data_IF_515639713486
#
_entry.id   IF_515639713486
#
_cell.length_a   1.000
_cell.length_b   1.000
_cell.length_c   1.000
_cell.angle_alpha   90.00
_cell.angle_beta   90.00
_cell.angle_gamma   90.00
#
_symmetry.space_group_name_H-M   'P 1'
#
loop_
_entity.id
_entity.type
_entity.pdbx_description
1 polymer ?
#
# COMPACT_ATOMS: atom_id res chain seq x y z
N UNK A 1 -16.38 1.33 11.57
CA UNK A 1 -15.61 2.19 10.80
C UNK A 1 -14.76 1.51 9.88
N UNK A 2 -14.59 1.73 8.37
CA UNK A 2 -13.58 0.91 8.09
C UNK A 2 -12.79 2.04 7.24
N UNK A 3 -11.25 1.69 6.98
CA UNK A 3 -10.21 2.14 6.44
C UNK A 3 -9.59 1.28 5.17
N UNK A 4 -9.80 1.77 4.28
CA UNK A 4 -9.26 1.01 2.96
C UNK A 4 -7.88 1.56 2.67
N UNK A 5 -6.60 0.84 2.68
CA UNK A 5 -5.78 0.77 2.40
C UNK A 5 -4.93 0.15 1.53
N UNK A 6 -3.89 0.55 0.75
CA UNK A 6 -2.98 -0.35 -0.67
C UNK A 6 -1.49 -0.44 0.04
N UNK A 7 -0.89 -1.09 -0.80
CA UNK A 7 0.56 -1.10 -0.99
C UNK A 7 1.08 -1.79 -1.51
N UNK A 8 2.38 -1.37 -2.95
CA UNK A 8 2.83 -1.56 -3.41
C UNK A 8 4.00 -2.62 -3.33
N UNK A 9 3.81 -4.10 -3.90
CA UNK A 9 4.63 -5.06 -3.54
C UNK A 9 5.85 -5.08 -4.54
N UNK A 10 6.83 -4.28 -5.05
CA UNK A 10 7.36 -4.51 -6.13
C UNK A 10 7.86 -5.84 -6.82
N UNK A 11 8.09 -6.31 -8.15
CA UNK A 11 8.65 -7.64 -8.44
C UNK A 11 10.25 -7.75 -7.83
N UNK A 12 10.22 -8.67 -7.41
CA UNK A 12 11.49 -9.19 -7.02
C UNK A 12 12.08 -9.72 -7.89
N UNK A 13 12.01 -10.30 -8.94
CA UNK A 13 12.22 -10.97 -10.23
C UNK A 13 12.06 -10.07 -11.46
N UNK A 14 12.72 -10.07 -12.63
CA UNK A 14 12.97 -9.61 -13.92
C UNK A 14 11.18 -10.59 -14.56
N UNK A 15 11.26 -11.39 -14.02
CA UNK A 15 10.03 -12.00 -14.83
C UNK A 15 8.35 -11.92 -14.10
N UNK A 16 8.43 -11.19 -13.01
CA UNK A 16 7.70 -10.33 -12.03
C UNK A 16 7.08 -9.43 -12.73
N UNK A 17 5.63 -8.92 -12.01
CA UNK A 17 4.81 -7.61 -12.65
C UNK A 17 5.03 -6.85 -11.29
N UNK A 18 5.02 -7.42 -10.14
CA UNK A 18 4.58 -6.73 -8.53
C UNK A 18 2.80 -7.14 -8.48
N UNK A 19 2.78 -6.26 -7.31
CA UNK A 19 1.44 -6.70 -7.13
C UNK A 19 0.86 -5.57 -6.17
N UNK A 20 0.00 -5.21 -6.64
CA UNK A 20 -0.42 -4.50 -4.96
C UNK A 20 -1.63 -5.04 -4.24
N UNK A 21 -1.59 -4.64 -2.84
CA UNK A 21 -2.12 -5.44 -1.62
C UNK A 21 -2.83 -4.68 -0.99
N UNK A 22 -4.33 -4.78 -1.04
CA UNK A 22 -5.32 -3.73 -0.45
C UNK A 22 -5.47 -4.45 1.15
N UNK A 23 -6.27 -3.91 1.80
CA UNK A 23 -6.73 -4.06 3.15
C UNK A 23 -7.24 -3.01 3.72
N UNK A 24 -8.23 -3.55 5.19
CA UNK A 24 -8.63 -2.64 5.40
C UNK A 24 -8.59 -2.65 7.38
N UNK A 25 -8.79 -1.48 7.81
CA UNK A 25 -8.64 -1.70 9.33
C UNK A 25 -9.97 -1.38 9.96
N UNK A 26 -10.69 -1.82 10.69
CA UNK A 26 -11.80 -1.72 11.74
C UNK A 26 -11.77 -1.33 13.33
N UNK A 27 -12.59 -0.72 13.22
CA UNK A 27 -12.86 -0.13 14.83
C UNK A 27 -13.34 -1.53 15.64
N UNK A 28 -13.82 -2.18 14.97
CA UNK A 28 -14.54 -3.62 15.37
C UNK A 28 -14.03 -4.53 16.43
N UNK A 29 -12.45 -4.61 15.84
CA UNK A 29 -11.28 -5.17 16.40
C UNK A 29 -11.14 -5.06 18.09
N UNK A 30 -11.40 -6.42 18.93
CA UNK A 30 -10.80 -5.98 20.18
C UNK A 30 -9.81 -5.75 20.68
N UNK A 31 -9.89 -5.20 21.59
CA UNK A 31 -8.68 -4.08 22.19
C UNK A 31 -7.59 -5.03 21.89
N UNK A 32 -6.24 -4.69 21.41
CA UNK A 32 -5.30 -5.14 21.44
C UNK A 32 -4.40 -5.59 22.51
N UNK A 33 -4.03 -6.85 22.36
CA UNK A 33 -3.32 -7.15 23.48
C UNK A 33 -1.92 -6.42 23.80
N UNK A 34 -1.31 -6.31 25.13
CA UNK A 34 0.21 -5.50 24.99
C UNK A 34 1.14 -6.56 24.58
N UNK A 35 2.06 -5.95 23.56
CA UNK A 35 3.04 -5.73 22.75
C UNK A 35 3.83 -6.05 22.99
N UNK A 36 4.72 -7.33 23.06
CA UNK A 36 6.00 -7.53 23.79
C UNK A 36 6.97 -7.56 22.96
N UNK A 37 7.89 -5.98 22.75
CA UNK A 37 8.65 -6.19 21.78
C UNK A 37 10.09 -7.43 21.36
N UNK A 38 9.88 -7.98 22.14
CA UNK A 38 11.07 -8.89 22.13
C UNK A 38 10.35 -10.27 21.54
N UNK A 39 9.69 -10.43 20.86
CA UNK A 39 9.17 -11.59 19.98
C UNK A 39 9.98 -11.18 18.62
N UNK A 40 10.81 -12.27 18.33
CA UNK A 40 11.18 -12.19 16.44
C UNK A 40 10.36 -12.95 15.93
N UNK A 41 8.88 -12.89 16.35
CA UNK A 41 7.85 -13.14 15.32
C UNK A 41 7.08 -12.20 14.97
N UNK A 42 6.65 -12.15 13.66
CA UNK A 42 5.68 -11.37 13.09
C UNK A 42 4.77 -11.64 13.06
N UNK A 43 3.97 -10.59 14.14
CA UNK A 43 2.34 -10.98 14.43
C UNK A 43 1.16 -10.13 13.32
N UNK A 44 -0.12 -11.05 13.44
CA UNK A 44 -1.06 -10.22 12.23
C UNK A 44 -1.54 -9.13 12.88
N UNK A 45 -1.83 -7.70 11.65
CA UNK A 45 -2.63 -6.83 12.77
C UNK A 45 -3.25 -7.31 12.94
N UNK A 46 -3.97 -6.21 14.67
CA UNK A 46 -4.76 -6.70 14.93
C UNK A 46 -5.99 -6.21 14.41
N UNK A 47 -6.09 -4.78 13.90
CA UNK A 47 -7.12 -3.81 13.44
C UNK A 47 -7.53 -5.12 12.24
N UNK A 48 -6.72 -5.30 11.31
CA UNK A 48 -7.17 -6.08 10.04
C UNK A 48 -8.13 -7.12 9.85
N UNK A 49 -8.97 -6.24 9.25
CA UNK A 49 -10.46 -7.31 8.61
C UNK A 49 -9.45 -8.62 7.60
N UNK A 50 -11.05 -9.50 7.79
CA UNK A 50 -10.50 -10.54 7.10
C UNK A 50 -11.16 -10.14 5.38
N UNK A 51 -10.35 -10.99 4.88
CA UNK A 51 -9.88 -10.62 2.89
C UNK A 51 -11.92 -11.01 2.45
N UNK A 52 -12.70 -11.76 2.94
CA UNK A 52 -14.14 -11.95 1.96
C UNK A 52 -14.57 -10.79 2.80
N UNK A 53 -14.75 -9.72 4.16
CA UNK A 53 -14.95 -8.87 4.52
C UNK A 53 -14.92 -7.83 3.67
N UNK A 54 -12.93 -7.39 3.35
CA UNK A 54 -12.32 -6.70 2.41
C UNK A 54 -13.46 -7.08 0.80
N UNK A 55 -13.23 -7.96 0.56
CA UNK A 55 -13.87 -8.19 -1.16
C UNK A 55 -15.34 -7.47 -1.08
N UNK A 56 -16.38 -7.69 0.30
CA UNK A 56 -17.70 -6.99 0.15
C UNK A 56 -17.83 -5.73 0.75
N UNK A 57 -16.95 -5.24 0.68
CA UNK A 57 -16.45 -3.78 0.61
C UNK A 57 -15.80 -3.10 -0.22
N UNK A 58 -14.82 -3.39 -0.86
CA UNK A 58 -13.69 -2.98 -1.97
C UNK A 58 -14.57 -3.13 -3.37
N UNK A 59 -14.96 -4.55 -3.48
CA UNK A 59 -15.52 -4.91 -5.01
C UNK A 59 -16.74 -3.77 -5.74
N UNK A 60 -17.79 -3.52 -4.59
CA UNK A 60 -18.99 -2.55 -4.72
C UNK A 60 -18.54 -1.24 -4.94
N UNK A 61 -17.67 -0.71 -3.90
CA UNK A 61 -17.38 0.75 -4.64
C UNK A 61 -16.63 1.28 -6.07
N UNK A 62 -16.11 0.04 -6.52
CA UNK A 62 -15.26 0.28 -7.50
C UNK A 62 -15.94 -0.37 -8.94
N UNK A 63 -16.76 -0.94 -8.35
CA UNK A 63 -17.74 -1.92 -10.21
C UNK A 63 -16.50 -2.79 -10.43
N UNK A 64 -15.38 -2.70 -10.09
CA UNK A 64 -14.58 -3.67 -11.23
C UNK A 64 -14.73 -5.16 -10.77
N UNK A 65 -14.39 -6.07 -12.21
CA UNK A 65 -14.46 -7.31 -12.34
C UNK A 65 -13.34 -7.92 -11.79
N UNK A 66 -12.21 -7.38 -11.47
CA UNK A 66 -11.11 -8.38 -10.95
C UNK A 66 -11.20 -9.30 -10.17
N UNK A 67 -10.75 -10.61 -9.99
CA UNK A 67 -10.93 -11.43 -9.25
C UNK A 67 -9.55 -11.38 -8.08
N UNK A 68 -9.65 -11.19 -7.03
CA UNK A 68 -8.71 -10.79 -5.87
C UNK A 68 -8.41 -11.96 -5.29
N UNK A 69 -6.92 -12.23 -5.24
CA UNK A 69 -6.72 -13.41 -4.58
C UNK A 69 -6.26 -12.83 -2.95
N UNK A 70 -6.57 -14.12 -1.57
CA UNK A 70 -6.40 -13.51 -0.70
C UNK A 70 -4.67 -13.66 -0.12
N UNK A 71 -3.88 -12.44 0.57
CA UNK A 71 -2.57 -12.44 0.39
C UNK A 71 -2.44 -11.90 1.93
N UNK A 72 -0.96 -12.24 2.10
CA UNK A 72 -0.32 -11.43 3.20
C UNK A 72 0.73 -10.27 2.64
N UNK A 73 0.76 -9.12 3.22
CA UNK A 73 1.90 -8.08 3.08
C UNK A 73 2.55 -8.08 4.63
N UNK A 74 4.22 -8.48 4.91
CA UNK A 74 4.81 -8.09 5.96
C UNK A 74 5.11 -6.13 5.93
N UNK A 75 4.55 -5.26 6.59
CA UNK A 75 5.15 -3.98 6.47
C UNK A 75 5.44 -3.76 8.18
N UNK A 76 6.51 -2.70 8.36
CA UNK A 76 7.03 -1.97 9.14
C UNK A 76 6.13 -0.97 9.30
N UNK A 77 5.47 -1.14 10.67
CA UNK A 77 4.70 -0.06 11.36
C UNK A 77 4.96 0.71 12.68
N UNK A 78 4.47 1.80 12.61
CA UNK A 78 4.67 2.71 14.25
C UNK A 78 4.24 1.78 15.37
N UNK A 79 5.00 1.35 16.10
CA UNK A 79 4.28 0.28 17.43
C UNK A 79 5.15 1.18 18.87
N UNK A 80 4.21 0.79 19.78
CA UNK A 80 3.93 0.78 21.30
C UNK A 80 3.78 -0.73 21.84
N UNK A 81 3.70 -0.48 23.00
CA UNK A 81 3.91 -1.22 24.20
C UNK A 81 2.44 -1.87 23.64
N UNK A 82 1.26 -1.27 23.57
CA UNK A 82 0.21 -1.61 23.25
C UNK A 82 -0.02 -2.67 21.75
N UNK A 83 0.99 -2.24 20.48
CA UNK A 83 0.86 -2.77 19.69
C UNK A 83 0.84 -1.60 18.14
N UNK A 84 0.49 -2.10 17.55
CA UNK A 84 0.60 -1.14 15.97
C UNK A 84 -0.53 0.26 16.53
N UNK A 85 -0.12 0.95 15.89
CA UNK A 85 -1.18 2.46 15.84
C UNK A 85 -1.66 2.29 15.07
N UNK A 86 -3.34 2.47 15.59
CA UNK A 86 -4.15 2.63 14.54
C UNK A 86 -3.68 3.42 13.64
N UNK A 87 -4.72 3.38 12.53
CA UNK A 87 -4.72 4.52 11.48
C UNK A 87 -5.13 5.83 12.32
N UNK A 88 -4.69 7.12 11.92
CA UNK A 88 -5.18 8.23 12.63
C UNK A 88 -6.86 8.58 13.05
N UNK A 89 -7.10 8.03 11.45
CA UNK A 89 -8.41 8.71 11.07
C UNK A 89 -9.18 7.14 11.46
N UNK A 90 -9.06 6.34 12.47
CA UNK A 90 -10.31 5.27 12.55
C UNK A 90 -10.31 5.35 14.21
N UNK A 91 -11.90 5.85 14.14
CA UNK A 91 -12.33 6.35 15.23
C UNK A 91 -12.71 5.14 16.15
N UNK A 92 -12.51 5.13 17.58
CA UNK A 92 -12.08 3.54 18.38
C UNK A 92 -12.22 4.08 19.68
N UNK A 93 -12.86 3.30 20.28
CA UNK A 93 -12.23 3.58 21.72
C UNK A 93 -11.50 2.49 23.15
N UNK A 94 -10.48 1.95 21.71
CA UNK A 94 -9.34 1.48 22.84
C UNK A 94 -8.31 2.43 23.30
N UNK A 95 -8.03 2.01 24.44
CA UNK A 95 -7.28 2.53 25.23
C UNK A 95 -5.74 2.10 24.84
N UNK A 96 -4.71 3.40 24.74
CA UNK A 96 -3.72 3.34 24.47
C UNK A 96 -2.85 4.30 25.48
N UNK A 97 -1.65 3.93 25.88
CA UNK A 97 -0.56 4.56 26.25
C UNK A 97 0.28 5.60 25.82
N UNK A 98 -0.34 6.76 25.48
CA UNK A 98 0.04 7.90 24.59
C UNK A 98 1.61 8.43 25.02
N UNK A 99 2.10 7.43 26.10
CA UNK A 99 3.29 8.45 26.34
C UNK A 99 4.52 7.49 26.31
N UNK A 100 4.21 5.77 25.31
CA UNK A 100 4.84 5.01 25.04
C UNK A 100 5.98 5.51 24.15
N UNK A 101 7.25 4.98 24.12
CA UNK A 101 8.26 5.66 23.22
C UNK A 101 7.26 4.39 21.84
N UNK A 102 7.19 5.26 20.48
CA UNK A 102 6.99 4.65 19.17
C UNK A 102 8.45 4.36 18.67
N UNK A 103 8.39 2.92 17.88
CA UNK A 103 9.18 2.52 17.05
C UNK A 103 8.61 1.74 15.92
N UNK A 104 8.96 1.46 15.26
CA UNK A 104 8.75 0.57 13.55
C UNK A 104 9.37 -0.84 14.69
N UNK A 105 8.06 -1.88 13.99
CA UNK A 105 8.11 -3.11 14.02
C UNK A 105 7.45 -3.82 12.65
N UNK A 106 7.24 -5.06 12.47
CA UNK A 106 7.13 -5.71 11.19
C UNK A 106 5.52 -6.21 12.29
N UNK A 107 4.39 -6.08 11.16
CA UNK A 107 3.01 -6.56 11.27
C UNK A 107 2.91 -7.18 10.11
N UNK A 108 2.19 -8.42 10.04
CA UNK A 108 1.82 -9.33 8.74
C UNK A 108 0.00 -8.63 8.96
N UNK A 109 0.24 -8.31 7.43
CA UNK A 109 -1.09 -7.83 7.27
C UNK A 109 -1.65 -8.69 5.99
N UNK A 110 -2.86 -9.32 6.73
CA UNK A 110 -4.11 -9.97 5.85
C UNK A 110 -4.90 -9.50 4.76
N UNK A 111 -5.19 -9.29 3.64
CA UNK A 111 -5.53 -8.41 2.83
C UNK A 111 -6.07 -9.67 1.23
N UNK A 112 -5.88 -9.00 0.62
CA UNK A 112 -6.24 -9.18 -0.85
C UNK A 112 -5.19 -8.50 -2.02
N UNK A 113 -4.61 -9.20 -3.03
CA UNK A 113 -3.61 -9.21 -3.56
C UNK A 113 -4.71 -8.74 -5.17
N UNK A 114 -4.08 -7.73 -6.27
CA UNK A 114 -4.86 -7.50 -7.61
C UNK A 114 -3.21 -7.39 -8.46
N UNK A 115 -2.70 -8.37 -9.25
CA UNK A 115 -2.20 -7.99 -10.06
C UNK A 115 -2.20 -6.54 -10.79
N UNK A 116 -1.58 -5.90 -11.53
CA UNK A 116 -1.02 -4.84 -11.95
C UNK A 116 -2.08 -4.30 -12.80
N UNK A 117 -2.48 -5.06 -14.20
CA UNK A 117 -3.96 -4.66 -14.78
C UNK A 117 -4.94 -3.94 -14.34
N UNK A 118 -5.48 -5.36 -12.82
CA UNK A 118 -6.36 -5.27 -12.79
C UNK A 118 -6.75 -4.06 -11.35
N UNK A 119 -4.96 -3.96 -10.60
CA UNK A 119 -5.37 -2.65 -10.05
C UNK A 119 -5.35 -1.58 -10.58
N UNK A 120 -5.25 -1.30 -11.87
CA UNK A 120 -4.95 0.00 -12.44
C UNK A 120 -6.55 0.28 -12.94
N UNK A 121 -7.32 -0.74 -12.86
CA UNK A 121 -9.01 -1.00 -13.49
C UNK A 121 -9.25 -0.49 -12.15
N UNK A 122 -9.01 -1.04 -10.91
CA UNK A 122 -9.46 -0.51 -9.31
C UNK A 122 -9.44 1.00 -9.17
N UNK A 123 -8.03 1.40 -9.22
CA UNK A 123 -7.55 2.58 -8.64
C UNK A 123 -8.33 3.71 -9.44
N UNK A 124 -8.73 3.77 -10.98
CA UNK A 124 -9.37 4.23 -11.87
C UNK A 124 -10.59 4.47 -11.34
N UNK A 125 -11.50 3.87 -10.72
CA UNK A 125 -12.49 3.74 -10.16
C UNK A 125 -13.10 4.10 -8.99
N UNK A 126 -11.89 4.77 -7.48
CA UNK A 126 -12.24 5.21 -6.77
C UNK A 126 -13.22 6.29 -6.67
N UNK A 127 -14.27 5.81 -5.83
CA UNK A 127 -15.27 6.86 -5.41
C UNK A 127 -14.98 8.25 -4.82
N UNK A 128 -15.52 9.43 -5.19
CA UNK A 128 -15.18 10.57 -4.17
C UNK A 128 -15.28 10.14 -2.83
N UNK A 129 -14.69 11.56 -1.69
CA UNK A 129 -15.42 10.88 -0.20
C UNK A 129 -16.57 10.81 0.07
N UNK A 130 -17.21 12.03 -0.67
CA UNK A 130 -18.82 12.40 -0.36
C UNK A 130 -19.88 11.05 -1.30
N UNK A 131 -19.33 10.47 -2.18
CA UNK A 131 -19.54 9.37 -2.40
C UNK A 131 -19.43 8.10 -1.78
N UNK A 132 -18.58 7.64 -0.65
CA UNK A 132 -18.32 6.93 0.38
C UNK A 132 -19.78 6.93 1.26
N UNK A 133 -20.32 5.63 1.53
CA UNK A 133 -20.78 5.38 2.42
C UNK A 133 -20.46 5.85 3.95
N UNK A 134 -21.18 6.35 4.63
CA UNK A 134 -20.48 6.86 6.02
C UNK A 134 -19.92 6.53 6.94
N UNK A 135 -19.48 4.78 6.88
CA UNK A 135 -18.74 3.99 7.74
C UNK A 135 -17.30 3.62 6.81
N UNK A 136 -17.13 3.74 5.84
CA UNK A 136 -15.91 4.12 5.08
C UNK A 136 -15.02 5.34 4.72
N UNK A 137 -13.95 4.96 4.49
CA UNK A 137 -12.78 5.84 4.52
C UNK A 137 -11.45 5.40 3.82
N UNK A 138 -11.31 6.30 2.24
CA UNK A 138 -9.93 5.86 1.91
C UNK A 138 -9.21 6.51 2.51
N UNK A 139 -7.99 5.50 2.62
CA UNK A 139 -6.59 6.06 3.27
C UNK A 139 -5.57 6.69 2.26
N UNK A 140 -4.89 8.05 2.47
CA UNK A 140 -4.10 8.69 1.98
C UNK A 140 -2.94 7.93 1.14
N UNK A 141 -2.91 6.57 1.41
CA UNK A 141 -2.08 6.03 0.79
C UNK A 141 -2.41 5.10 -0.41
N UNK A 142 -4.08 4.67 -0.08
CA UNK A 142 -4.61 4.54 -1.22
C UNK A 142 -5.15 5.84 -2.37
N UNK A 143 -5.31 7.02 -2.09
CA UNK A 143 -5.14 8.18 -2.95
C UNK A 143 -3.93 8.84 -3.81
N UNK A 144 -2.85 8.66 -2.66
CA UNK A 144 -1.65 8.21 -3.15
C UNK A 144 -1.49 7.59 -4.45
N UNK A 145 -1.79 5.81 -4.45
CA UNK A 145 -1.89 5.05 -5.42
C UNK A 145 -3.04 5.06 -6.91
N UNK A 146 -3.87 5.99 -6.19
CA UNK A 146 -4.77 6.70 -7.41
C UNK A 146 -4.10 7.18 -8.21
N UNK A 147 -3.46 8.85 -7.85
CA UNK A 147 -2.90 9.72 -8.80
C UNK A 147 -1.39 9.30 -8.82
N UNK A 148 -0.66 8.16 -8.51
CA UNK A 148 0.45 7.47 -9.31
C UNK A 148 -0.36 6.82 -10.45
N UNK A 149 -1.04 5.97 -10.27
CA UNK A 149 -1.97 5.47 -11.17
C UNK A 149 -2.30 5.98 -12.61
N UNK A 150 -3.16 7.43 -12.16
CA UNK A 150 -3.50 8.46 -13.09
C UNK A 150 -2.40 8.77 -13.92
N UNK A 151 -1.03 9.23 -13.20
CA UNK A 151 0.23 10.16 -13.80
C UNK A 151 0.66 8.60 -14.63
N UNK A 152 0.94 7.45 -14.47
CA UNK A 152 1.11 6.93 -15.22
C UNK A 152 0.43 6.18 -16.59
N UNK A 153 -0.68 6.25 -15.99
CA UNK A 153 -1.41 6.09 -17.29
C UNK A 153 -1.27 7.65 -18.41
N UNK A 154 -0.99 8.59 -18.23
CA UNK A 154 -1.35 9.75 -18.77
C UNK A 154 0.70 9.54 -19.31
N UNK A 155 1.37 9.40 -18.52
CA UNK A 155 2.86 8.89 -19.25
C UNK A 155 2.58 8.00 -20.45
N UNK A 156 1.80 6.75 -20.44
CA UNK A 156 1.36 5.53 -21.52
C UNK A 156 0.60 6.34 -22.66
N UNK A 157 -0.74 6.90 -22.12
CA UNK A 157 -1.61 8.12 -23.58
C UNK A 157 -0.49 8.76 -24.25
N UNK A 158 0.27 9.52 -23.79
CA UNK A 158 1.20 10.52 -24.55
C UNK A 158 2.54 9.59 -25.00
N UNK A 159 2.58 8.54 -24.79
CA UNK A 159 3.56 7.71 -25.87
C UNK A 159 5.02 7.99 -25.25
N UNK A 160 4.65 7.94 -23.64
CA UNK A 160 6.44 8.99 -23.28
C UNK A 160 6.95 7.83 -22.70
N UNK A 161 7.34 6.37 -23.26
CA UNK A 161 7.96 4.91 -23.19
C UNK A 161 8.47 5.24 -24.27
N UNK A 162 9.90 4.12 -23.92
CA UNK A 162 10.87 3.75 -24.45
C UNK A 162 11.24 2.38 -24.56
N UNK A 163 11.50 1.80 -25.27
CA UNK A 163 12.45 -0.09 -25.07
C UNK A 163 14.00 0.31 -24.63
N UNK A 164 13.90 -0.44 -23.59
CA UNK A 164 15.01 -0.46 -23.05
C UNK A 164 15.85 -1.56 -22.34
N UNK A 165 17.27 -1.67 -22.49
CA UNK A 165 18.03 -2.95 -21.53
C UNK A 165 17.64 -2.89 -20.09
N UNK A 166 16.59 -3.77 -19.45
CA UNK A 166 17.24 -3.62 -17.96
C UNK A 166 17.84 -4.51 -17.58
N UNK A 167 18.84 -4.79 -16.72
CA UNK A 167 19.61 -5.69 -15.88
C UNK A 167 18.29 -6.53 -15.54
N UNK A 168 18.75 -7.73 -15.28
CA UNK A 168 17.52 -9.01 -14.90
C UNK A 168 17.64 -9.44 -13.83
N UNK A 169 19.58 -9.72 -13.28
CA UNK A 169 19.78 -10.39 -12.29
C UNK A 169 20.69 -9.32 -11.67
N UNK A 170 20.70 -9.93 -10.19
CA UNK A 170 22.09 -8.76 -9.40
C UNK A 170 23.42 -8.72 -10.21
N UNK A 171 23.86 -9.43 -10.87
CA UNK A 171 25.25 -10.03 -11.56
C UNK A 171 25.53 -9.25 -12.56
N UNK A 172 24.32 -8.77 -12.99
CA UNK A 172 24.66 -8.04 -14.22
C UNK A 172 24.83 -9.07 -15.62
N UNK A 173 24.47 -9.96 -15.38
CA UNK A 173 25.12 -10.93 -16.86
C UNK A 173 23.52 -11.19 -17.39
N UNK A 174 22.31 -11.10 -17.10
CA UNK A 174 20.81 -11.55 -17.21
C UNK A 174 20.83 -9.74 -18.19
N UNK A 175 20.10 -9.92 -19.28
CA UNK A 175 19.01 -8.39 -19.47
C UNK A 175 17.81 -8.60 -19.66
N UNK A 176 16.96 -8.25 -19.61
CA UNK A 176 15.71 -7.96 -19.90
C UNK A 176 15.01 -6.80 -21.14
N UNK A 177 14.36 -6.78 -22.34
CA UNK A 177 13.59 -5.85 -23.12
C UNK A 177 12.62 -5.37 -22.10
N UNK A 178 12.71 -4.06 -21.82
CA UNK A 178 11.36 -3.55 -20.68
C UNK A 178 10.68 -2.01 -21.72
N UNK A 179 9.90 -1.60 -21.23
CA UNK A 179 9.51 -0.25 -21.60
C UNK A 179 9.66 0.48 -20.03
N UNK A 180 10.21 1.64 -20.59
CA UNK A 180 10.73 2.82 -19.20
C UNK A 180 9.86 3.73 -19.76
N UNK A 181 9.80 4.45 -18.67
CA UNK A 181 9.04 5.78 -18.67
C UNK A 181 9.85 6.44 -18.80
N UNK A 182 9.56 7.96 -19.85
CA UNK A 182 10.37 9.21 -19.75
C UNK A 182 9.25 10.14 -18.90
N UNK A 183 10.11 10.65 -18.23
CA UNK A 183 9.07 11.73 -17.21
C UNK A 183 11.10 12.61 -16.27
N UNK A 184 11.34 12.87 -17.20
CA UNK A 184 12.78 13.93 -17.06
C UNK A 184 12.40 15.11 -17.75
N UNK A 185 11.11 15.06 -18.46
CA UNK A 185 10.84 16.59 -19.57
C UNK A 185 10.29 17.48 -18.28
N UNK A 186 10.46 19.01 -18.63
CA UNK A 186 9.80 19.86 -17.78
C UNK A 186 8.27 20.28 -16.80
N UNK A 187 7.68 19.26 -18.14
CA UNK A 187 6.12 19.05 -17.23
C UNK A 187 6.50 17.50 -16.20
N UNK A 188 6.91 17.14 -16.57
CA UNK A 188 6.89 15.58 -16.14
C UNK A 188 7.61 15.57 -14.78
N UNK A 189 8.83 16.08 -14.99
CA UNK A 189 9.77 15.94 -13.92
C UNK A 189 9.48 16.26 -12.30
N UNK A 190 8.74 17.53 -12.61
CA UNK A 190 8.55 18.15 -11.73
C UNK A 190 7.32 17.57 -11.00
N UNK A 191 6.25 17.22 -11.31
CA UNK A 191 5.20 15.98 -11.14
C UNK A 191 5.37 15.26 -10.19
N UNK A 192 6.59 14.74 -10.94
CA UNK A 192 6.87 13.07 -10.43
C UNK A 192 8.00 13.12 -9.04
N UNK A 193 8.74 14.33 -8.77
CA UNK A 193 9.05 15.15 -7.64
C UNK A 193 8.11 15.68 -6.74
N UNK A 194 6.72 15.96 -7.22
CA UNK A 194 6.13 16.40 -5.75
C UNK A 194 5.30 15.10 -5.57
N UNK A 195 5.36 13.68 -6.20
CA UNK A 195 4.60 12.72 -5.99
C UNK A 195 5.61 12.15 -5.04
N UNK A 196 6.52 12.30 -5.00
CA UNK A 196 8.07 11.76 -4.30
C UNK A 196 7.92 12.18 -2.74
N UNK A 197 7.72 13.21 -3.10
CA UNK A 197 8.22 13.85 -1.56
C UNK A 197 6.65 14.32 -0.48
N UNK A 198 5.40 14.04 -2.00
CA UNK A 198 4.08 13.69 -1.32
C UNK A 198 3.85 12.19 -0.32
N UNK A 199 4.77 11.35 -0.78
CA UNK A 199 4.92 9.89 -0.65
C UNK A 199 4.52 9.32 1.15
N UNK A 200 2.96 8.77 1.24
CA UNK A 200 3.04 8.70 2.56
C UNK A 200 3.70 7.57 3.08
N UNK A 201 4.49 7.58 4.17
CA UNK A 201 5.37 6.39 4.82
C UNK A 201 5.01 5.40 4.54
N UNK A 202 3.15 4.90 4.72
CA UNK A 202 3.00 3.69 4.27
C UNK A 202 3.25 2.88 2.73
N UNK A 203 3.75 3.62 1.67
CA UNK A 203 3.98 3.35 0.54
C UNK A 203 5.45 2.84 0.48
N UNK A 204 6.15 3.14 1.25
CA UNK A 204 7.60 2.25 1.60
C UNK A 204 7.95 1.45 2.99
N UNK A 205 6.46 1.40 3.63
CA UNK A 205 6.76 0.26 4.58
C UNK A 205 7.00 -1.43 4.32
N UNK A 206 7.18 -1.26 3.46
CA UNK A 206 7.40 -3.17 2.70
C UNK A 206 9.33 -3.04 2.78
N UNK A 207 9.96 -1.93 3.03
CA UNK A 207 11.19 -2.64 2.98
C UNK A 207 11.77 -2.79 4.04
N UNK A 208 13.30 -3.50 3.64
CA UNK A 208 14.10 -4.85 4.08
C UNK A 208 14.53 -4.55 5.08
N UNK A 209 14.57 -2.91 6.04
CA UNK A 209 14.73 -2.84 7.07
C UNK A 209 14.18 -1.75 7.80
N UNK A 210 13.86 -1.47 9.08
CA UNK A 210 13.42 -0.22 9.67
C UNK A 210 13.86 1.00 8.99
N UNK A 211 14.86 1.35 9.08
CA UNK A 211 15.65 2.57 8.33
C UNK A 211 15.25 2.83 6.63
N UNK A 212 14.96 2.02 6.36
CA UNK A 212 14.52 1.84 4.42
C UNK A 212 13.37 2.38 4.67
N UNK A 213 12.23 2.32 5.70
CA UNK A 213 10.97 2.67 5.73
C UNK A 213 10.76 3.96 6.68
N UNK A 214 11.57 4.42 7.25
CA UNK A 214 11.50 5.87 7.89
C UNK A 214 12.26 6.82 6.81
N UNK A 215 13.10 6.73 6.16
CA UNK A 215 13.64 7.65 5.33
C UNK A 215 13.70 7.67 3.71
N UNK A 216 12.94 8.40 2.86
CA UNK A 216 13.16 8.30 1.37
C UNK A 216 14.00 8.26 0.60
#
# INVERSE_FOLDING_TARGET
MYILHVHWQPPTSSSETGTLHFWAETALAPQPPKYKRNTKRILPHPFCVEAKTLRQILLPLTATTAKPQSGTVDLWLPTTLNGPQPSPALLHDWTFDGRSKVALARWRIDGIQLAPAAAVELLTQLPAAFELPPNIRIGDDLRFWEMVTLFALEIVAQQKVLPTLAQADATGKEHHGRWMPVVDGPRDGPRLARLVEAMPPLARAGAATAEGAEHP
#
